data_IF_502988194686
#
_entry.id   IF_502988194686
#
_cell.length_a   1.000
_cell.length_b   1.000
_cell.length_c   1.000
_cell.angle_alpha   90.00
_cell.angle_beta   90.00
_cell.angle_gamma   90.00
#
_symmetry.space_group_name_H-M   'P 1'
#
loop_
_entity.id
_entity.type
_entity.pdbx_description
1 polymer ?
#
# COMPACT_ATOMS: atom_id res chain seq x y z
N UNK A 1 5.06 -13.88 24.68
CA UNK A 1 4.49 -12.67 24.37
C UNK A 1 4.21 -11.96 22.86
N UNK A 2 3.23 -12.11 21.94
CA UNK A 2 3.31 -11.76 20.76
C UNK A 2 3.53 -9.93 20.80
N UNK A 3 4.43 -9.69 20.03
CA UNK A 3 4.95 -8.49 20.03
C UNK A 3 3.75 -7.69 19.08
N UNK A 4 2.76 -7.49 19.81
CA UNK A 4 1.91 -6.79 18.39
C UNK A 4 2.01 -5.19 18.58
N UNK A 5 1.82 -4.44 17.17
CA UNK A 5 1.84 -2.80 16.57
C UNK A 5 0.90 -2.70 16.41
N UNK A 6 1.11 -1.57 16.50
CA UNK A 6 -0.06 -0.50 15.66
C UNK A 6 1.18 -0.33 14.50
N UNK A 7 0.39 -0.52 13.38
CA UNK A 7 0.72 -0.29 12.04
C UNK A 7 0.31 0.00 11.06
N UNK A 8 0.44 1.12 10.49
CA UNK A 8 -0.20 2.37 9.29
C UNK A 8 -0.07 1.60 8.11
N UNK A 9 -0.92 0.99 7.16
CA UNK A 9 -1.03 0.89 5.91
C UNK A 9 -1.02 1.89 4.86
N UNK A 10 -0.33 2.27 4.17
CA UNK A 10 -0.94 3.46 2.95
C UNK A 10 -0.54 3.65 1.87
N UNK A 11 -1.20 4.59 0.98
CA UNK A 11 -0.66 4.43 -0.48
C UNK A 11 0.39 5.91 -0.88
N UNK A 12 1.44 5.79 -1.54
CA UNK A 12 1.58 7.07 -2.27
C UNK A 12 0.35 7.70 -3.39
N UNK A 13 0.02 8.50 -2.93
CA UNK A 13 -1.21 9.56 -3.93
C UNK A 13 -0.53 10.01 -5.07
N UNK A 14 0.55 9.70 -5.38
CA UNK A 14 1.09 10.11 -6.85
C UNK A 14 0.88 9.17 -8.29
N UNK A 15 1.78 7.96 -7.41
CA UNK A 15 1.68 6.67 -8.23
C UNK A 15 1.28 5.45 -7.87
N UNK A 16 0.44 5.33 -6.09
CA UNK A 16 -0.03 4.22 -6.23
C UNK A 16 0.32 3.09 -5.55
N UNK A 17 1.38 3.07 -4.89
CA UNK A 17 2.33 2.67 -4.22
C UNK A 17 2.23 2.13 -3.15
N UNK A 18 1.87 0.73 -2.18
CA UNK A 18 1.86 0.52 -0.64
C UNK A 18 2.99 0.81 -0.40
N UNK A 19 2.81 0.90 1.11
CA UNK A 19 3.85 0.90 2.10
C UNK A 19 3.08 0.68 3.09
N UNK A 20 4.27 0.52 4.25
CA UNK A 20 3.81 -0.10 5.88
C UNK A 20 4.80 1.04 6.65
N UNK A 21 4.04 1.37 7.81
CA UNK A 21 5.19 1.95 9.19
C UNK A 21 4.39 1.37 10.76
N UNK A 22 5.31 1.47 11.79
CA UNK A 22 4.79 1.27 12.94
C UNK A 22 5.31 2.62 13.54
N UNK A 23 5.85 3.70 13.21
CA UNK A 23 5.85 5.01 13.60
C UNK A 23 4.88 5.80 12.77
N UNK A 24 5.01 7.12 13.53
CA UNK A 24 4.51 8.40 12.86
C UNK A 24 4.95 9.16 12.14
N UNK A 25 4.37 9.36 11.05
CA UNK A 25 5.14 9.55 10.04
C UNK A 25 4.34 10.88 9.32
N UNK A 26 5.22 12.32 9.03
CA UNK A 26 4.96 13.19 8.69
C UNK A 26 4.84 13.34 6.95
N UNK A 27 6.04 13.13 6.44
CA UNK A 27 5.91 12.76 4.98
C UNK A 27 6.75 11.70 4.39
N UNK A 28 6.76 10.98 3.31
CA UNK A 28 7.36 9.73 2.77
C UNK A 28 8.09 9.89 1.64
N UNK A 29 9.07 9.96 1.18
CA UNK A 29 9.53 9.47 -0.43
C UNK A 29 9.35 8.47 -0.64
N UNK A 30 8.77 8.05 -1.66
CA UNK A 30 8.01 7.13 -2.41
C UNK A 30 9.22 6.51 -3.37
N UNK A 31 9.42 5.19 -3.10
CA UNK A 31 10.73 4.79 -4.01
C UNK A 31 9.98 4.34 -5.31
N UNK A 32 9.14 4.15 -5.70
CA UNK A 32 8.86 3.74 -7.22
C UNK A 32 8.92 4.97 -7.84
N UNK A 33 8.01 6.35 -7.83
CA UNK A 33 7.47 7.74 -8.73
C UNK A 33 9.43 8.59 -7.78
N UNK A 34 9.82 8.17 -6.91
CA UNK A 34 10.53 9.34 -6.50
C UNK A 34 10.27 10.38 -5.93
N UNK A 35 8.98 10.64 -5.78
CA UNK A 35 8.11 11.73 -5.25
C UNK A 35 7.87 12.04 -3.78
N UNK A 36 8.21 12.93 -2.82
CA UNK A 36 7.88 13.05 -1.75
C UNK A 36 6.14 13.59 -1.76
N UNK A 37 5.82 12.96 -0.50
CA UNK A 37 4.21 12.82 -0.43
C UNK A 37 4.25 13.05 1.15
N UNK A 38 2.64 13.87 1.38
CA UNK A 38 2.49 13.75 2.77
C UNK A 38 1.26 12.77 3.23
N UNK A 39 2.00 12.07 4.49
CA UNK A 39 1.26 10.98 5.44
C UNK A 39 -0.05 11.53 5.22
N UNK A 40 -0.79 12.46 5.94
CA UNK A 40 -2.09 12.99 5.92
C UNK A 40 -3.02 13.11 4.76
N UNK A 41 -2.22 13.28 3.67
CA UNK A 41 -2.89 13.52 2.39
C UNK A 41 -3.29 11.71 1.69
N UNK A 42 -2.54 10.95 2.32
CA UNK A 42 -2.18 9.22 1.86
C UNK A 42 -3.23 8.56 2.63
N UNK A 43 -4.10 7.72 1.22
CA UNK A 43 -5.11 6.90 1.81
C UNK A 43 -4.49 5.62 2.58
N UNK A 44 -5.07 5.03 3.87
CA UNK A 44 -4.47 4.61 4.94
C UNK A 44 -5.28 3.61 5.88
N UNK A 45 -4.87 2.62 6.17
CA UNK A 45 -5.30 1.57 6.53
C UNK A 45 -4.57 1.14 8.11
N UNK A 46 -5.34 1.21 9.26
CA UNK A 46 -4.52 1.04 10.30
C UNK A 46 -4.70 -0.71 11.17
N UNK A 47 -3.89 -1.05 11.32
CA UNK A 47 -3.95 -2.39 12.03
C UNK A 47 -3.14 -2.54 13.04
N UNK A 48 -3.48 -3.22 14.09
CA UNK A 48 -3.00 -4.10 15.37
C UNK A 48 -2.53 -5.55 14.99
N UNK A 49 -1.55 -5.43 14.79
CA UNK A 49 -0.53 -6.59 14.37
C UNK A 49 1.06 -7.25 14.70
N UNK A 50 1.37 -8.20 14.76
CA UNK A 50 2.97 -8.38 14.50
C UNK A 50 3.41 -7.89 13.50
N UNK A 51 4.68 -7.88 13.47
CA UNK A 51 5.16 -7.76 12.23
C UNK A 51 5.36 -8.47 11.55
N UNK A 52 5.46 -9.84 11.74
CA UNK A 52 5.07 -10.84 10.54
C UNK A 52 3.73 -10.65 9.64
N UNK A 53 2.48 -10.59 10.22
CA UNK A 53 1.43 -10.18 10.21
C UNK A 53 1.27 -8.82 9.31
N UNK A 54 2.17 -8.14 9.93
CA UNK A 54 2.07 -6.91 8.74
C UNK A 54 3.20 -6.71 6.88
N UNK A 55 3.88 -7.69 7.63
CA UNK A 55 4.45 -7.98 6.15
C UNK A 55 3.53 -8.98 5.38
N UNK A 56 2.98 -9.60 5.98
CA UNK A 56 2.04 -10.83 5.11
C UNK A 56 1.09 -9.79 4.20
N UNK A 57 0.44 -8.78 5.22
CA UNK A 57 -0.55 -7.90 5.21
C UNK A 57 -0.18 -7.31 3.70
N UNK A 58 0.78 -6.41 3.92
CA UNK A 58 1.21 -5.75 2.72
C UNK A 58 1.55 -6.35 1.36
N UNK A 59 2.06 -7.47 1.58
CA UNK A 59 2.06 -8.30 -0.02
C UNK A 59 0.58 -8.62 -0.22
N UNK A 60 0.07 -9.38 0.38
CA UNK A 60 -1.34 -8.99 -0.37
C UNK A 60 -2.37 -8.04 -0.75
N UNK A 61 -2.13 -7.05 -0.42
CA UNK A 61 -2.03 -5.89 -0.75
C UNK A 61 -1.65 -5.22 -2.71
N UNK A 62 -0.30 -5.76 -2.28
CA UNK A 62 0.28 -5.52 -3.46
C UNK A 62 -0.31 -6.46 -4.34
N UNK A 63 -0.41 -7.34 -4.50
CA UNK A 63 -0.60 -8.85 -5.27
C UNK A 63 -2.54 -8.70 -5.36
N UNK A 64 -2.83 -8.25 -5.08
CA UNK A 64 -3.91 -7.56 -5.46
C UNK A 64 -4.38 -6.88 -6.28
N UNK A 65 -3.82 -5.80 -5.85
CA UNK A 65 -3.82 -4.08 -6.51
C UNK A 65 -3.47 -4.54 -8.15
N UNK A 66 -2.06 -5.43 -8.27
CA UNK A 66 -1.60 -6.11 -9.18
C UNK A 66 -2.78 -6.54 -10.47
N UNK A 67 -3.40 -7.40 -9.54
CA UNK A 67 -4.76 -8.63 -10.16
C UNK A 67 -5.39 -7.48 -10.47
N UNK A 68 -6.31 -6.44 -9.91
CA UNK A 68 -7.13 -5.53 -10.02
C UNK A 68 -6.64 -4.47 -11.50
N UNK A 69 -5.50 -4.35 -11.72
CA UNK A 69 -4.96 -3.76 -12.33
C UNK A 69 -4.66 -4.69 -13.62
N UNK A 70 -4.56 -5.65 -13.59
CA UNK A 70 -4.58 -6.66 -14.58
C UNK A 70 -5.79 -7.28 -15.38
N UNK A 71 -6.68 -7.28 -14.54
CA UNK A 71 -8.09 -7.75 -14.80
C UNK A 71 -8.69 -6.75 -15.52
N UNK A 72 -9.10 -5.24 -15.08
CA UNK A 72 -9.00 -3.87 -15.85
C UNK A 72 -8.64 -3.86 -17.10
N UNK A 73 -6.99 -3.99 -16.96
CA UNK A 73 -6.52 -3.63 -18.61
C UNK A 73 -7.17 -4.96 -19.30
N UNK A 74 -7.34 -6.41 -18.94
CA UNK A 74 -7.44 -7.63 -19.96
C UNK A 74 -8.76 -7.34 -20.22
N UNK A 75 -10.18 -6.45 -19.53
CA UNK A 75 -11.47 -6.46 -19.96
C UNK A 75 -11.42 -5.25 -20.30
N UNK A 76 -10.66 -4.48 -20.63
CA UNK A 76 -10.76 -2.90 -21.80
C UNK A 76 -10.00 -3.82 -22.88
N UNK A 77 -8.74 -4.71 -23.05
CA UNK A 77 -8.45 -5.36 -24.64
C UNK A 77 -9.95 -6.12 -25.04
N UNK A 78 -10.32 -6.87 -24.52
CA UNK A 78 -11.99 -7.54 -24.63
C UNK A 78 -12.29 -6.33 -25.20
N UNK A 79 -12.48 -5.28 -25.08
CA UNK A 79 -13.99 -4.11 -25.45
C UNK A 79 -13.50 -3.75 -26.68
N UNK A 80 -12.21 -3.93 -26.91
CA UNK A 80 -11.80 -3.19 -28.01
C UNK A 80 -11.68 -4.36 -29.61
N UNK A 81 -11.93 -5.37 -29.27
CA UNK A 81 -11.75 -6.39 -30.16
C UNK A 81 -13.13 -6.67 -30.05
#
# INVERSE_FOLDING_TARGET
MRNVQKFYFFRCYHCGEWYYSNKIIKTKKCWKCNRSFQFKNSFKIVRTVTLNDAIKIIKKIKMKGEKETLFKFLDYEKSLN
#
